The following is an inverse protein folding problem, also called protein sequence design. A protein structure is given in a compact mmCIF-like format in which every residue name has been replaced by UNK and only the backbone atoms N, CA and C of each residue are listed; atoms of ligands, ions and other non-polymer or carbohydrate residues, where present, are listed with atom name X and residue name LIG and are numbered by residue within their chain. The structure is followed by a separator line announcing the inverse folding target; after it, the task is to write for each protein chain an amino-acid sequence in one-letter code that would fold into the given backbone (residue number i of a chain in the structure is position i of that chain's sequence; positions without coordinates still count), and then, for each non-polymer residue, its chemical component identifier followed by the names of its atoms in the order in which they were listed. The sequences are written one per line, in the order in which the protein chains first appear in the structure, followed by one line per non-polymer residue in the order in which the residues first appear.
data_IF_266122555514
#
_entry.id   IF_266122555514
#
_cell.length_a   1.000
_cell.length_b   1.000
_cell.length_c   1.000
_cell.angle_alpha   90.00
_cell.angle_beta   90.00
_cell.angle_gamma   90.00
#
_symmetry.space_group_name_H-M   'P 1'
#
loop_
_entity.id
_entity.type
_entity.pdbx_description
1 polymer ?
#
# COMPACT_ATOMS: atom_id res chain seq x y z
N UNK A 1 72.11 10.67 48.70
CA UNK A 1 71.94 9.34 48.72
C UNK A 1 70.07 9.26 49.39
N UNK A 2 69.29 8.69 48.27
CA UNK A 2 69.12 7.67 47.26
C UNK A 2 67.57 7.44 46.76
N UNK A 3 67.78 7.30 45.35
CA UNK A 3 66.16 7.04 44.62
C UNK A 3 64.89 7.62 44.64
N UNK A 4 64.97 8.54 43.82
CA UNK A 4 63.53 9.37 43.76
C UNK A 4 62.26 7.87 43.26
N UNK A 5 60.82 7.73 43.28
CA UNK A 5 60.38 6.82 42.43
C UNK A 5 59.68 6.95 41.68
N UNK A 6 59.99 7.12 40.20
CA UNK A 6 59.65 7.19 38.87
C UNK A 6 59.11 6.06 38.26
N UNK A 7 57.88 5.99 38.69
CA UNK A 7 56.98 4.45 37.65
C UNK A 7 55.98 4.79 38.17
N UNK A 8 54.71 4.83 36.99
CA UNK A 8 53.26 4.53 37.15
C UNK A 8 52.87 5.88 37.45
N UNK A 9 52.77 6.75 36.33
CA UNK A 9 51.80 7.65 35.70
C UNK A 9 51.60 8.43 34.35
N UNK A 10 51.48 7.57 33.27
CA UNK A 10 51.69 7.36 31.68
C UNK A 10 50.21 6.32 31.25
N UNK A 11 49.74 6.21 31.98
CA UNK A 11 48.54 5.42 31.52
C UNK A 11 46.85 5.84 32.26
N UNK A 12 46.66 6.96 31.75
CA UNK A 12 45.00 7.37 32.39
C UNK A 12 45.01 8.76 31.64
N UNK A 13 45.30 9.26 30.37
CA UNK A 13 45.03 10.18 29.81
C UNK A 13 45.03 10.22 28.38
N UNK A 14 44.56 8.72 27.60
CA UNK A 14 44.41 8.22 26.80
C UNK A 14 42.98 7.62 26.18
N UNK A 15 42.13 7.53 27.18
CA UNK A 15 40.39 6.91 27.32
C UNK A 15 39.43 7.54 27.69
N UNK A 16 39.66 9.13 27.99
CA UNK A 16 38.38 10.22 28.11
C UNK A 16 37.93 11.32 26.46
N UNK A 17 38.48 10.47 25.55
CA UNK A 17 38.08 11.97 24.30
C UNK A 17 37.40 10.97 23.38
N UNK A 18 37.31 10.03 23.43
CA UNK A 18 36.82 9.17 22.21
C UNK A 18 35.59 7.99 22.47
N UNK A 19 34.72 8.96 23.72
CA UNK A 19 33.09 8.50 24.23
C UNK A 19 32.07 9.70 24.31
N UNK A 20 31.74 10.03 22.97
CA UNK A 20 30.93 11.05 23.34
C UNK A 20 29.82 11.59 21.52
N UNK A 21 30.41 10.18 20.67
CA UNK A 21 29.72 10.21 20.09
C UNK A 21 28.25 10.21 19.89
N UNK A 22 27.45 11.03 20.01
CA UNK A 22 26.22 11.06 20.06
C UNK A 22 25.45 11.01 19.09
N UNK A 23 24.79 9.40 18.98
CA UNK A 23 24.41 9.47 18.00
C UNK A 23 22.96 9.58 17.35
N UNK A 24 22.88 10.97 17.05
CA UNK A 24 21.90 11.63 16.57
C UNK A 24 21.25 11.01 15.88
N UNK A 25 20.71 9.65 16.25
CA UNK A 25 19.71 8.94 15.16
C UNK A 25 18.39 9.19 14.97
N UNK A 26 18.42 10.69 13.69
CA UNK A 26 17.66 11.10 12.83
C UNK A 26 16.39 9.91 12.58
N UNK A 27 14.92 10.11 13.46
CA UNK A 27 13.94 8.86 13.07
C UNK A 27 14.00 8.74 11.56
N UNK A 28 14.39 7.56 11.37
CA UNK A 28 13.76 7.68 10.04
C UNK A 28 12.54 7.79 9.86
N UNK A 29 11.77 8.97 8.34
CA UNK A 29 10.64 9.52 8.44
C UNK A 29 9.71 7.76 8.47
N UNK A 30 8.93 7.80 9.79
CA UNK A 30 7.73 6.74 9.30
C UNK A 30 7.26 7.02 8.30
N UNK A 31 6.47 6.35 7.24
CA UNK A 31 6.15 5.88 5.91
C UNK A 31 4.42 5.84 6.44
N UNK A 32 3.59 6.60 5.82
CA UNK A 32 2.33 6.85 5.91
C UNK A 32 1.71 5.60 4.97
N UNK A 33 0.98 4.44 5.18
CA UNK A 33 0.36 3.28 4.64
C UNK A 33 -1.45 3.46 4.56
N UNK A 34 -2.18 3.99 3.37
CA UNK A 34 -3.32 3.71 3.23
C UNK A 34 -4.11 4.09 2.18
N UNK A 35 -5.32 3.61 1.57
CA UNK A 35 -6.04 4.01 0.62
C UNK A 35 -7.58 4.15 1.02
N UNK A 36 -8.74 4.42 0.47
CA UNK A 36 -9.60 4.60 0.15
C UNK A 36 -10.61 3.44 0.48
N UNK A 37 -11.29 2.85 1.98
CA UNK A 37 -11.93 1.70 1.75
C UNK A 37 -13.51 1.84 1.58
N UNK A 38 -13.73 2.78 1.69
CA UNK A 38 -15.23 3.35 1.86
C UNK A 38 -15.23 4.35 1.34
N UNK A 39 -15.91 5.00 -0.14
CA UNK A 39 -16.01 4.37 -1.04
C UNK A 39 -14.76 3.47 -1.60
N UNK A 40 -14.62 2.25 -1.78
CA UNK A 40 -13.23 1.39 -1.94
C UNK A 40 -12.37 1.49 -3.33
N UNK A 41 -11.38 2.28 -3.09
CA UNK A 41 -10.21 2.25 -3.57
C UNK A 41 -10.05 0.75 -4.87
N UNK A 42 -9.57 1.36 -6.39
CA UNK A 42 -9.51 0.03 -7.30
C UNK A 42 -8.25 -1.26 -6.77
N UNK A 43 -7.17 -0.58 -5.62
CA UNK A 43 -5.94 -1.38 -5.15
C UNK A 43 -6.93 -2.39 -3.69
N UNK A 44 -7.75 -1.25 -3.16
CA UNK A 44 -8.34 -2.44 -1.99
C UNK A 44 -9.78 -2.85 -2.37
N UNK A 45 -10.19 -3.03 -3.96
CA UNK A 45 -11.17 -3.77 -4.26
C UNK A 45 -11.01 -4.66 -4.39
N UNK A 46 -9.48 -4.70 -5.55
CA UNK A 46 -9.18 -5.88 -5.82
C UNK A 46 -8.22 -7.02 -5.13
N UNK A 47 -7.84 -6.62 -4.14
CA UNK A 47 -7.51 -7.00 -2.39
C UNK A 47 -8.36 -7.67 -2.05
N UNK A 48 -9.75 -6.96 -1.91
CA UNK A 48 -11.08 -8.04 -1.39
C UNK A 48 -11.41 -8.74 -2.30
N UNK A 49 -11.65 -8.90 -3.75
CA UNK A 49 -11.80 -9.42 -4.56
C UNK A 49 -10.57 -10.93 -5.22
N UNK A 50 -9.77 -10.41 -4.42
CA UNK A 50 -8.54 -11.77 -5.11
C UNK A 50 -7.94 -12.59 -3.08
N UNK A 51 -8.59 -11.96 -2.18
CA UNK A 51 -7.93 -12.30 -0.87
C UNK A 51 -8.65 -13.92 -0.38
N UNK A 52 -8.00 -14.98 -1.02
CA UNK A 52 -8.29 -16.36 -0.49
C UNK A 52 -7.96 -16.68 1.09
N UNK A 53 -8.59 -17.80 1.36
CA UNK A 53 -9.09 -18.12 2.96
C UNK A 53 -7.45 -17.87 3.54
N UNK A 54 -6.36 -18.72 2.76
CA UNK A 54 -4.60 -18.36 2.79
C UNK A 54 -3.91 -17.76 2.48
N UNK A 55 -4.79 -16.14 2.71
CA UNK A 55 -3.65 -15.14 2.34
C UNK A 55 -3.32 -14.83 0.63
N UNK A 56 -3.36 -15.63 -0.47
CA UNK A 56 -2.75 -15.78 -1.45
C UNK A 56 -4.09 -14.55 -2.12
N UNK A 57 -3.52 -13.50 -2.97
CA UNK A 57 -4.31 -12.84 -3.96
C UNK A 57 -4.43 -13.39 -5.51
N UNK A 58 -5.65 -13.79 -5.74
CA UNK A 58 -6.11 -14.47 -6.93
C UNK A 58 -7.42 -13.45 -7.36
N UNK A 59 -7.12 -12.90 -8.05
CA UNK A 59 -8.34 -11.61 -8.04
C UNK A 59 -9.53 -12.36 -9.26
N UNK A 60 -10.58 -12.71 -9.09
CA UNK A 60 -11.46 -12.89 -9.91
C UNK A 60 -12.69 -11.53 -11.26
N UNK A 61 -12.36 -10.77 -10.89
CA UNK A 61 -12.73 -9.77 -11.20
C UNK A 61 -11.32 -9.14 -12.89
N UNK A 62 -12.08 -8.92 -13.66
CA UNK A 62 -11.35 -8.80 -15.01
C UNK A 62 -10.38 -7.68 -14.97
N UNK A 63 -11.17 -6.73 -14.28
CA UNK A 63 -9.84 -5.06 -14.58
C UNK A 63 -8.92 -5.52 -13.30
N UNK A 64 -8.96 -6.73 -12.14
CA UNK A 64 -8.18 -6.68 -11.28
C UNK A 64 -7.02 -7.59 -11.50
N UNK A 65 -7.50 -8.52 -11.94
CA UNK A 65 -6.66 -9.69 -12.76
C UNK A 65 -5.85 -9.25 -14.19
N UNK A 66 -6.40 -8.66 -14.70
CA UNK A 66 -5.14 -7.50 -15.40
C UNK A 66 -4.25 -7.03 -14.82
N UNK A 67 -4.66 -5.32 -14.24
CA UNK A 67 -3.60 -5.04 -12.96
C UNK A 67 -2.73 -5.55 -12.28
N UNK A 68 -2.97 -7.25 -11.82
CA UNK A 68 -1.84 -7.67 -11.17
C UNK A 68 -1.00 -8.50 -12.19
N UNK A 69 -1.86 -8.70 -13.47
CA UNK A 69 -1.02 -9.31 -14.68
C UNK A 69 0.40 -8.33 -14.76
N UNK A 70 -0.10 -7.37 -14.74
CA UNK A 70 0.78 -6.23 -15.69
C UNK A 70 2.04 -5.73 -13.80
N UNK A 71 1.57 -5.52 -12.74
CA UNK A 71 2.22 -4.99 -11.62
C UNK A 71 2.08 -6.58 -10.73
N UNK A 72 2.18 -7.42 -10.84
CA UNK A 72 2.03 -8.73 -9.66
C UNK A 72 1.29 -8.28 -9.08
N UNK A 73 0.64 -9.68 -8.49
CA UNK A 73 -0.63 -10.02 -7.54
C UNK A 73 0.47 -9.19 -6.01
N UNK A 74 1.79 -9.25 -5.93
CA UNK A 74 2.29 -7.93 -5.76
C UNK A 74 1.51 -6.45 -4.93
N UNK A 75 1.06 -5.89 -5.99
CA UNK A 75 0.38 -4.93 -5.85
C UNK A 75 -0.88 -4.48 -4.91
N UNK A 76 -1.80 -5.96 -4.96
CA UNK A 76 -2.54 -5.53 -4.33
C UNK A 76 -2.49 -5.89 -2.73
N UNK A 77 -1.20 -6.77 -2.34
CA UNK A 77 -1.39 -7.11 -0.83
C UNK A 77 -1.00 -6.21 -0.19
N UNK A 78 -0.51 -4.34 -0.79
CA UNK A 78 -0.16 -3.57 -0.45
C UNK A 78 -0.70 -2.34 -1.40
N UNK A 79 -1.91 -2.83 -1.12
CA UNK A 79 -3.19 -1.57 -1.59
C UNK A 79 -3.34 -0.49 -0.96
N UNK A 80 -2.61 -0.68 -0.28
CA UNK A 80 -2.02 1.01 1.07
C UNK A 80 -1.12 1.55 0.60
N UNK A 81 0.00 1.53 -0.79
CA UNK A 81 0.98 1.85 -0.65
C UNK A 81 1.49 2.56 -1.88
N UNK A 82 -0.17 2.88 -2.82
CA UNK A 82 -0.06 4.15 -3.68
C UNK A 82 0.36 5.37 -3.29
N UNK A 83 1.70 5.37 -2.97
CA UNK A 83 2.58 6.85 -2.47
C UNK A 83 3.48 7.22 -3.87
N UNK A 84 3.73 8.63 -2.99
CA UNK A 84 4.68 9.46 -3.43
C UNK A 84 5.82 10.12 -2.75
N UNK A 85 6.57 9.42 -2.26
CA UNK A 85 7.79 10.01 -1.06
C UNK A 85 7.93 11.52 -1.28
N UNK A 86 7.83 11.32 -2.77
CA UNK A 86 8.68 13.36 -2.79
C UNK A 86 7.49 14.04 -3.92
N UNK A 87 5.99 13.90 -3.44
CA UNK A 87 4.89 14.88 -3.90
C UNK A 87 4.83 15.97 -3.03
N UNK A 88 4.66 16.50 -2.11
CA UNK A 88 5.13 18.08 -1.37
C UNK A 88 4.01 18.49 -1.48
N UNK A 89 3.14 17.91 -1.87
CA UNK A 89 1.07 18.43 -2.10
C UNK A 89 0.99 18.55 -3.79
N UNK A 90 1.94 18.45 -4.35
CA UNK A 90 1.93 18.71 -6.17
C UNK A 90 1.10 17.56 -6.82
N UNK A 91 0.34 17.81 -7.83
CA UNK A 91 -0.54 17.57 -8.85
C UNK A 91 -0.54 17.57 -10.20
N UNK A 92 -1.18 18.61 -10.54
CA UNK A 92 -0.87 18.98 -12.04
C UNK A 92 0.70 19.51 -12.60
N UNK A 93 1.45 18.47 -13.59
CA UNK A 93 2.69 18.78 -13.78
C UNK A 93 3.78 17.38 -13.25
N UNK A 94 3.27 17.23 -12.09
CA UNK A 94 4.18 16.61 -11.44
C UNK A 94 3.69 14.74 -11.74
N UNK A 95 2.24 14.73 -11.62
CA UNK A 95 2.23 13.25 -12.12
C UNK A 95 1.28 13.36 -13.42
N UNK A 96 1.36 12.74 -14.37
CA UNK A 96 1.30 12.94 -15.72
C UNK A 96 -0.25 12.31 -15.72
N UNK A 97 -0.85 12.72 -16.81
CA UNK A 97 -2.14 12.09 -17.25
C UNK A 97 -2.44 11.10 -17.23
N UNK A 98 -3.36 10.11 -17.78
CA UNK A 98 -3.84 8.40 -17.40
C UNK A 98 -2.57 7.88 -16.12
N UNK A 99 -2.04 8.46 -15.06
CA UNK A 99 -1.22 8.17 -13.99
C UNK A 99 -1.82 8.21 -12.67
N UNK A 100 -3.03 9.33 -12.60
CA UNK A 100 -3.60 9.71 -11.72
C UNK A 100 -3.96 8.38 -10.27
N UNK A 101 -4.38 7.18 -10.74
CA UNK A 101 -4.77 6.02 -10.30
C UNK A 101 -3.23 4.93 -9.62
N UNK A 102 -2.61 5.30 -9.92
CA UNK A 102 -0.97 4.77 -9.75
C UNK A 102 -0.18 6.10 -9.13
N UNK A 103 -1.25 7.42 -9.01
CA UNK A 103 0.02 8.31 -8.41
C UNK A 103 1.05 8.55 -9.33
N UNK A 104 1.47 7.95 -10.78
CA UNK A 104 2.79 7.82 -10.93
C UNK A 104 3.45 6.64 -11.12
N UNK A 105 3.26 5.75 -9.98
CA UNK A 105 3.77 4.89 -9.20
C UNK A 105 4.47 4.21 -10.11
N UNK A 106 4.97 3.34 -10.68
CA UNK A 106 5.01 2.65 -11.31
C UNK A 106 5.32 0.49 -11.09
N UNK A 107 5.00 0.61 -9.59
CA UNK A 107 4.24 -0.79 -8.93
C UNK A 107 2.86 -0.84 -8.79
N UNK A 108 2.46 0.72 -9.71
CA UNK A 108 0.32 0.21 -9.73
C UNK A 108 0.38 0.93 -10.98
N UNK A 109 1.38 0.80 -11.98
CA UNK A 109 0.69 1.22 -13.48
C UNK A 109 -0.47 0.86 -13.99
N UNK A 110 -1.08 -0.47 -13.97
CA UNK A 110 -2.18 -1.27 -14.13
C UNK A 110 -3.44 -0.71 -13.69
N UNK A 111 -3.43 0.05 -12.15
CA UNK A 111 -4.74 0.92 -11.63
C UNK A 111 -5.20 1.71 -12.37
N UNK A 112 -4.73 2.35 -13.43
CA UNK A 112 -4.29 3.11 -14.40
C UNK A 112 -5.51 2.73 -15.39
N UNK A 113 -5.71 1.63 -15.84
CA UNK A 113 -6.37 1.20 -16.67
C UNK A 113 -7.22 1.71 -17.13
N UNK A 114 -8.19 2.07 -18.56
CA UNK A 114 -8.93 2.50 -18.64
C UNK A 114 -10.28 1.34 -19.18
N UNK A 115 -10.94 0.88 -18.17
CA UNK A 115 -11.54 0.02 -17.75
C UNK A 115 -13.34 0.51 -17.12
N UNK A 116 -14.30 -0.63 -17.67
CA UNK A 116 -15.98 -0.31 -17.19
C UNK A 116 -15.82 -1.63 -16.77
N UNK A 117 -15.19 -2.48 -16.33
CA UNK A 117 -15.44 -3.55 -15.32
C UNK A 117 -14.77 -3.57 -14.27
N UNK A 118 -13.93 -2.54 -13.65
CA UNK A 118 -13.61 -2.44 -12.11
C UNK A 118 -14.84 -2.27 -11.11
N UNK A 119 -14.16 -2.99 -9.94
CA UNK A 119 -15.21 -2.89 -9.06
C UNK A 119 -15.98 -1.64 -8.12
N UNK A 120 -17.15 -1.90 -8.25
CA UNK A 120 -17.88 -0.22 -8.37
C UNK A 120 -18.53 -0.29 -7.55
N UNK A 121 -18.48 1.08 -6.28
CA UNK A 121 -19.79 1.31 -5.35
C UNK A 121 -20.44 2.19 -5.80
N UNK A 122 -22.04 1.62 -5.59
CA UNK A 122 -23.16 2.59 -5.68
C UNK A 122 -23.69 3.44 -4.92
N UNK A 123 -23.81 4.63 -4.89
CA UNK A 123 -24.05 5.64 -4.69
C UNK A 123 -25.17 6.33 -5.05
N UNK A 124 -25.89 7.59 -4.17
CA UNK A 124 -27.14 8.39 -4.38
C UNK A 124 -25.84 9.78 -4.57
N UNK A 125 -26.03 10.30 -5.44
CA UNK A 125 -25.77 11.69 -5.45
C UNK A 125 -26.54 12.96 -4.22
N UNK A 126 -25.84 13.83 -4.21
CA UNK A 126 -25.73 14.97 -2.96
C UNK A 126 -26.41 14.14 -1.59
N UNK A 127 -26.07 12.70 -1.36
CA UNK A 127 -26.96 12.02 -0.12
C UNK A 127 -25.40 12.23 0.93
N UNK A 128 -25.55 12.09 2.12
CA UNK A 128 -24.48 12.30 3.01
C UNK A 128 -24.14 10.63 3.31
N UNK A 129 -22.77 10.39 3.22
CA UNK A 129 -21.79 9.04 2.98
C UNK A 129 -20.59 9.22 3.90
N UNK A 130 -20.64 8.29 4.51
CA UNK A 130 -19.81 7.53 5.80
C UNK A 130 -18.44 6.95 4.78
N UNK A 131 -17.51 7.98 5.35
CA UNK A 131 -16.41 7.78 4.37
C UNK A 131 -15.16 6.71 5.31
N UNK A 132 -14.28 5.92 5.10
CA UNK A 132 -12.85 5.38 5.45
C UNK A 132 -12.10 5.08 4.60
N UNK A 133 -10.82 5.30 5.91
CA UNK A 133 -9.42 5.15 4.47
C UNK A 133 -8.62 4.48 5.54
N UNK A 134 -7.85 3.89 5.30
CA UNK A 134 -7.14 2.90 6.10
C UNK A 134 -6.07 3.70 6.61
N UNK A 135 -5.61 3.50 8.34
CA UNK A 135 -4.74 4.08 8.99
C UNK A 135 -3.30 2.72 9.19
N UNK A 136 -3.44 2.20 8.08
CA UNK A 136 -2.08 0.87 7.86
C UNK A 136 -0.86 2.04 8.88
N UNK A 137 -0.52 2.56 8.21
CA UNK A 137 0.70 3.66 9.26
C UNK A 137 -0.26 4.76 9.15
N UNK A 138 -0.59 5.55 10.58
CA UNK A 138 -1.03 6.52 11.04
C UNK A 138 0.29 7.55 10.74
N UNK A 139 -0.03 9.16 9.86
CA UNK A 139 -0.04 10.39 10.46
C UNK A 139 -0.63 11.67 9.98
N UNK A 140 -0.44 12.52 10.48
CA UNK A 140 -1.01 14.01 10.57
C UNK A 140 -1.36 14.22 8.68
N UNK A 141 -2.08 15.45 8.76
CA UNK A 141 -2.52 15.42 7.35
C UNK A 141 -3.59 15.86 6.96
N UNK A 142 -4.04 16.13 5.72
CA UNK A 142 -5.29 16.42 4.81
C UNK A 142 -5.64 15.11 3.86
N UNK A 143 -6.86 15.51 3.96
CA UNK A 143 -7.66 13.91 2.94
C UNK A 143 -8.51 15.05 2.07
N UNK A 144 -8.16 14.69 0.52
CA UNK A 144 -8.49 15.71 -0.28
C UNK A 144 -9.52 14.48 -1.37
N UNK A 145 -10.77 14.91 -1.50
CA UNK A 145 -11.86 13.91 -2.44
C UNK A 145 -12.11 14.60 -3.37
N UNK A 146 -11.78 14.46 -4.60
CA UNK A 146 -12.07 14.79 -6.55
C UNK A 146 -13.16 14.03 -6.73
N UNK A 147 -14.17 14.48 -7.51
CA UNK A 147 -14.68 13.33 -8.40
C UNK A 147 -14.50 14.08 -9.61
N UNK A 148 -14.60 13.20 -10.92
CA UNK A 148 -14.55 13.70 -12.23
C UNK A 148 -15.71 13.97 -12.66
N UNK A 149 -16.07 15.28 -13.92
CA UNK A 149 -16.83 15.49 -14.59
C UNK A 149 -17.49 14.95 -15.49
N UNK A 150 -18.57 15.66 -15.47
CA UNK A 150 -20.07 15.06 -16.00
C UNK A 150 -19.34 14.31 -17.57
N UNK A 151 -18.48 15.17 -18.41
CA UNK A 151 -18.13 14.76 -19.48
C UNK A 151 -16.64 13.79 -19.30
N UNK A 152 -16.53 13.05 -18.41
CA UNK A 152 -15.80 11.69 -18.21
C UNK A 152 -16.23 10.75 -18.79
N UNK A 153 -15.28 9.97 -19.50
CA UNK A 153 -15.38 8.20 -19.98
C UNK A 153 -14.72 7.42 -19.20
N UNK A 154 -14.84 6.30 -18.82
CA UNK A 154 -14.63 4.90 -18.45
C UNK A 154 -13.46 4.20 -19.22
N UNK A 155 -14.19 4.96 -20.24
CA UNK A 155 -13.00 3.98 -21.68
C UNK A 155 -11.77 4.63 -22.36
N UNK A 156 -11.39 5.53 -21.17
CA UNK A 156 -9.78 6.36 -21.80
C UNK A 156 -9.62 6.72 -20.40
N UNK A 157 -8.03 6.93 -20.67
CA UNK A 157 -7.23 7.35 -19.13
C UNK A 157 -7.84 8.58 -18.39
N UNK A 158 -8.01 8.36 -17.37
CA UNK A 158 -8.23 9.74 -16.09
C UNK A 158 -7.15 10.41 -16.55
N UNK A 159 -7.39 11.98 -16.76
CA UNK A 159 -6.78 13.56 -16.93
C UNK A 159 -7.10 14.34 -15.53
N UNK A 160 -5.88 14.88 -15.63
CA UNK A 160 -6.06 15.91 -14.43
C UNK A 160 -7.47 16.61 -15.28
N UNK A 161 -7.46 16.97 -16.12
CA UNK A 161 -8.63 18.37 -16.84
C UNK A 161 -10.52 17.45 -16.65
N UNK A 162 -10.11 15.82 -16.23
CA UNK A 162 -11.42 15.66 -16.42
C UNK A 162 -12.23 15.90 -14.72
N UNK A 163 -11.03 15.90 -13.57
CA UNK A 163 -11.73 16.18 -12.10
C UNK A 163 -11.95 17.35 -12.20
N UNK A 164 -13.21 18.00 -11.05
CA UNK A 164 -13.63 19.01 -10.76
C UNK A 164 -12.54 19.48 -10.33
N UNK A 165 -12.58 21.15 -10.52
CA UNK A 165 -11.73 21.71 -9.92
C UNK A 165 -11.14 21.69 -9.06
N UNK A 166 -12.33 21.81 -7.46
CA UNK A 166 -12.33 21.97 -6.40
C UNK A 166 -12.65 20.93 -6.23
N UNK A 167 -12.17 20.20 -4.67
CA UNK A 167 -12.45 18.68 -4.14
C UNK A 167 -13.91 19.19 -3.17
N UNK A 168 -14.80 18.37 -3.19
CA UNK A 168 -16.41 18.06 -3.14
C UNK A 168 -16.04 18.06 -1.28
N UNK A 169 -14.81 17.11 -1.10
CA UNK A 169 -14.63 16.59 0.35
C UNK A 169 -13.21 16.93 0.69
N UNK A 170 -12.64 17.69 1.97
CA UNK A 170 -11.72 18.05 2.45
C UNK A 170 -11.85 17.83 4.09
N UNK A 171 -10.58 17.04 4.33
CA UNK A 171 -10.39 16.94 6.00
C UNK A 171 -9.20 16.36 6.36
N UNK A 172 -9.02 17.45 7.34
CA UNK A 172 -7.83 17.16 7.68
C UNK A 172 -8.03 16.53 9.42
N UNK A 173 -6.98 16.14 9.46
CA UNK A 173 -6.62 14.86 10.83
C UNK A 173 -7.54 14.32 11.17
N UNK A 174 -8.67 13.44 10.76
CA UNK A 174 -10.23 12.81 11.10
C UNK A 174 -10.07 11.49 12.35
N UNK A 175 -11.07 11.71 13.05
CA UNK A 175 -10.41 10.23 13.86
C UNK A 175 -10.50 8.69 13.42
N UNK A 176 -9.69 8.32 14.25
CA UNK A 176 -9.74 6.93 14.13
C UNK A 176 -10.58 5.69 14.57
N UNK A 177 -10.68 4.36 14.38
CA UNK A 177 -11.21 3.54 14.61
C UNK A 177 -10.69 2.03 14.28
N UNK A 178 -10.47 0.95 15.27
CA UNK A 178 -9.91 -0.17 15.19
C UNK A 178 -8.07 0.15 14.96
N UNK A 179 -7.43 -0.18 15.35
CA UNK A 179 -6.11 -0.87 15.56
C UNK A 179 -4.93 -0.01 14.07
N UNK A 180 -3.96 0.84 14.57
CA UNK A 180 -3.11 0.95 13.20
C UNK A 180 -2.21 -0.12 12.45
N UNK A 181 -2.34 -0.22 11.63
CA UNK A 181 -1.04 -1.40 10.84
C UNK A 181 -2.56 -3.11 10.93
N UNK A 182 -3.46 -2.99 10.65
CA UNK A 182 -4.55 -3.88 10.59
C UNK A 182 -5.54 -3.16 9.38
N UNK A 183 -6.30 -4.56 8.85
CA UNK A 183 -6.57 -4.72 7.61
C UNK A 183 -8.07 -3.61 8.10
N UNK A 184 -8.42 -3.86 9.01
CA UNK A 184 -9.83 -3.14 9.39
C UNK A 184 -9.29 -1.58 10.14
N UNK A 185 -8.11 -1.26 10.07
CA UNK A 185 -7.93 -0.16 10.51
C UNK A 185 -8.73 0.92 9.51
N UNK A 186 -8.77 2.20 10.28
CA UNK A 186 -9.26 3.35 9.50
C UNK A 186 -9.59 4.49 10.20
N UNK A 187 -9.34 5.46 9.47
CA UNK A 187 -9.77 6.92 9.41
C UNK A 187 -10.75 7.40 9.13
N UNK A 188 -12.19 7.98 9.91
CA UNK A 188 -13.47 7.86 9.46
C UNK A 188 -14.16 9.36 9.76
N UNK A 189 -15.02 9.30 8.67
CA UNK A 189 -15.74 11.18 8.70
C UNK A 189 -17.04 10.71 8.15
N UNK A 190 -18.06 11.92 8.27
CA UNK A 190 -18.87 11.77 7.02
C UNK A 190 -18.32 13.20 6.45
N UNK A 191 -19.09 13.02 4.59
CA UNK A 191 -19.38 13.89 3.67
C UNK A 191 -20.85 13.78 3.09
N UNK A 192 -20.62 14.73 2.28
CA UNK A 192 -22.06 14.88 1.42
C UNK A 192 -21.48 15.07 -0.11
N UNK A 193 -21.88 13.45 -0.74
CA UNK A 193 -21.59 13.47 -1.82
C UNK A 193 -21.99 14.50 -2.92
N UNK A 194 -20.95 14.60 -4.14
CA UNK A 194 -21.95 15.90 -4.65
C UNK A 194 -22.93 15.71 -5.68
N UNK A 195 -23.78 16.75 -5.47
CA UNK A 195 -25.48 16.48 -5.96
C UNK A 195 -25.23 16.39 -7.72
N UNK A 196 -25.88 16.09 -8.35
CA UNK A 196 -26.30 16.81 -10.06
C UNK A 196 -25.32 15.69 -10.69
N UNK A 197 -24.64 14.26 -9.91
CA UNK A 197 -23.81 13.53 -10.94
C UNK A 197 -25.31 12.10 -10.80
N UNK A 198 -24.47 11.72 -12.27
CA UNK A 198 -25.19 10.44 -12.23
C UNK A 198 -24.58 8.95 -13.48
N UNK A 199 -24.64 7.96 -13.14
CA UNK A 199 -23.71 7.01 -13.37
C UNK A 199 -22.58 6.97 -13.17
N UNK A 200 -21.58 6.04 -14.29
CA UNK A 200 -20.33 5.98 -13.40
C UNK A 200 -19.02 6.93 -13.21
N UNK A 201 -18.30 7.56 -12.38
CA UNK A 201 -17.62 8.43 -12.33
C UNK A 201 -16.52 7.64 -11.18
N UNK A 202 -15.34 8.67 -11.39
CA UNK A 202 -14.51 7.96 -10.57
C UNK A 202 -14.06 9.28 -8.97
N UNK A 203 -13.69 8.72 -7.99
CA UNK A 203 -13.51 9.54 -6.98
C UNK A 203 -12.12 9.21 -6.68
N UNK A 204 -11.79 10.61 -6.80
CA UNK A 204 -9.70 10.52 -6.33
C UNK A 204 -10.05 10.94 -5.44
N UNK A 205 -8.99 10.56 -5.04
CA UNK A 205 -8.54 10.55 -3.05
C UNK A 205 -6.74 10.85 -3.10
N UNK A 206 -6.73 12.68 -2.45
CA UNK A 206 -5.24 12.47 -2.20
C UNK A 206 -5.29 12.65 -0.51
N UNK A 207 -4.48 12.16 -0.32
CA UNK A 207 -3.55 12.57 1.31
C UNK A 207 -2.57 12.76 1.11
N UNK A 208 -2.56 14.08 1.97
CA UNK A 208 -0.97 15.05 1.92
C UNK A 208 -0.82 14.54 3.49
N UNK A 209 0.71 14.69 3.33
CA UNK A 209 0.72 14.38 5.05
C UNK A 209 1.29 15.92 5.36
N UNK A 210 1.33 16.27 6.83
CA UNK A 210 1.59 17.63 7.51
C UNK A 210 2.97 17.52 8.12
N UNK A 211 3.85 16.22 8.06
CA UNK A 211 5.16 16.00 8.65
C UNK A 211 5.85 15.14 7.57
N UNK A 212 5.90 15.19 6.35
CA UNK A 212 6.13 14.92 5.27
C UNK A 212 5.93 15.23 3.94
N UNK A 213 6.80 15.37 2.77
CA UNK A 213 6.37 14.97 1.60
C UNK A 213 5.76 14.18 1.06
N UNK A 214 5.47 12.93 1.62
CA UNK A 214 4.61 12.14 0.82
C UNK A 214 3.32 12.23 1.22
N UNK A 215 3.05 11.67 -0.08
CA UNK A 215 1.26 11.96 -0.40
C UNK A 215 0.83 10.23 -0.91
N UNK A 216 -0.38 9.72 -0.50
CA UNK A 216 -0.78 8.84 -1.09
C UNK A 216 -2.04 8.83 -2.08
N UNK A 217 -2.38 8.38 -2.88
CA UNK A 217 -3.29 8.20 -4.10
C UNK A 217 -4.39 7.14 -4.46
N UNK A 218 -5.67 7.55 -4.68
CA UNK A 218 -5.86 6.31 -5.22
C UNK A 218 -7.46 7.32 -6.00
N UNK A 219 -8.01 6.10 -6.82
CA UNK A 219 -8.94 5.75 -7.69
C UNK A 219 -10.46 5.05 -6.96
N UNK A 220 -11.40 5.58 -6.65
CA UNK A 220 -12.05 4.71 -6.29
C UNK A 220 -13.17 4.75 -7.46
N UNK A 221 -13.80 3.55 -8.18
CA UNK A 221 -14.77 3.89 -9.56
C UNK A 221 -16.17 3.32 -8.46
N UNK A 222 -16.80 4.89 -9.08
CA UNK A 222 -18.53 4.73 -8.37
C UNK A 222 -19.36 4.71 -9.55
N UNK A 223 -20.67 4.49 -9.12
CA UNK A 223 -21.91 4.86 -10.08
C UNK A 223 -22.85 5.56 -8.61
N UNK A 224 -23.65 6.63 -9.60
CA UNK A 224 -24.21 7.78 -8.76
C UNK A 224 -25.83 7.04 -9.67
N UNK A 225 -26.60 5.80 -9.23
CA UNK A 225 -27.97 5.47 -9.39
C UNK A 225 -29.10 5.00 -8.19
N UNK A 226 -28.38 5.91 -6.82
CA UNK A 226 -29.22 5.60 -5.87
C UNK A 226 -28.88 4.60 -4.69
N UNK A 227 -27.50 4.06 -5.19
CA UNK A 227 -26.90 3.32 -4.32
C UNK A 227 -26.69 4.05 -2.85
N UNK A 228 -26.25 3.30 -1.47
CA UNK A 228 -25.96 3.49 -0.54
C UNK A 228 -24.88 2.83 0.02
N UNK A 229 -23.57 2.41 -0.79
CA UNK A 229 -22.46 2.26 -0.51
C UNK A 229 -21.97 0.91 -0.76
N UNK A 230 -22.70 -0.55 -1.49
CA UNK A 230 -22.89 -0.95 -2.14
C UNK A 230 -21.93 -1.41 -2.39
N UNK A 231 -21.20 -2.45 -2.93
CA UNK A 231 -20.21 -3.20 -3.78
C UNK A 231 -20.36 -3.85 -4.67
N UNK A 232 -20.47 -3.97 -5.71
CA UNK A 232 -20.61 -4.86 -6.67
C UNK A 232 -19.14 -5.30 -7.72
N UNK A 233 -19.29 -6.15 -8.33
CA UNK A 233 -18.12 -6.99 -9.27
C UNK A 233 -16.65 -7.18 -8.44
N UNK A 234 -17.13 -7.99 -7.45
CA UNK A 234 -15.90 -8.39 -6.43
C UNK A 234 -16.40 -9.81 -6.50
N UNK A 235 -15.82 -11.00 -5.93
CA UNK A 235 -15.90 -12.18 -5.87
C UNK A 235 -17.10 -13.52 -6.71
N UNK A 236 -16.56 -12.58 -8.00
CA UNK A 236 -17.20 -13.41 -9.12
C UNK A 236 -18.52 -12.97 -9.24
N UNK A 237 -19.10 -12.08 -9.04
CA UNK A 237 -20.71 -11.09 -9.14
C UNK A 237 -20.48 -10.78 -10.22
N UNK A 238 -21.54 -11.10 -11.27
CA UNK A 238 -21.76 -10.27 -12.31
C UNK A 238 -21.64 -8.57 -11.83
N UNK A 239 -20.78 -7.70 -12.62
CA UNK A 239 -21.01 -6.16 -12.23
C UNK A 239 -22.53 -6.70 -13.43
N UNK A 240 -23.29 -5.88 -12.41
CA UNK A 240 -24.99 -5.69 -13.66
C UNK A 240 -25.19 -4.90 -14.54
N UNK A 241 -24.51 -5.11 -15.66
CA UNK A 241 -24.75 -4.37 -16.78
C UNK A 241 -25.68 -3.68 -16.84
N UNK A 242 -25.73 -2.44 -16.66
CA UNK A 242 -26.63 -1.64 -16.87
C UNK A 242 -27.60 -1.35 -17.96
N UNK A 243 -28.70 -1.98 -17.50
CA UNK A 243 -30.15 -2.02 -18.32
C UNK A 243 -30.59 -0.09 -18.43
N UNK A 244 -31.28 0.32 -19.85
CA UNK A 244 -32.19 1.02 -19.86
C UNK A 244 -33.17 0.76 -19.22
N UNK A 245 -33.69 1.84 -18.64
CA UNK A 245 -35.11 1.55 -17.33
C UNK A 245 -36.13 0.54 -18.53
N UNK A 246 -36.47 -0.17 -18.15
CA UNK A 246 -37.84 -1.18 -18.85
C UNK A 246 -38.23 -1.82 -17.59
N UNK A 247 -39.69 -1.91 -16.96
CA UNK A 247 -40.47 -2.78 -15.25
C UNK A 247 -40.81 -4.02 -15.99
N UNK A 248 -39.74 -5.04 -15.22
CA UNK A 248 -40.92 -6.04 -14.88
C UNK A 248 -40.67 -7.07 -13.92
N UNK A 249 -41.11 -7.96 -12.92
CA UNK A 249 -41.34 -8.63 -11.77
C UNK A 249 -40.70 -10.07 -11.95
N UNK A 250 -40.03 -10.52 -10.68
CA UNK A 250 -39.14 -11.62 -10.88
C UNK A 250 -39.42 -12.60 -10.77
N UNK A 251 -38.31 -13.57 -11.28
CA UNK A 251 -38.49 -15.69 -11.27
C UNK A 251 -37.16 -15.79 -11.08
N UNK A 252 -37.15 -17.44 -9.72
CA UNK A 252 -36.54 -17.53 -8.86
C UNK A 252 -35.36 -18.77 -9.69
N UNK A 253 -34.38 -18.67 -8.78
CA UNK A 253 -33.06 -19.33 -8.56
C UNK A 253 -33.25 -21.06 -8.31
N UNK A 254 -32.18 -21.53 -9.05
CA UNK A 254 -31.81 -22.93 -8.34
C UNK A 254 -30.27 -23.05 -8.14
N UNK A 255 -29.48 -23.44 -7.55
CA UNK A 255 -28.24 -23.94 -6.55
C UNK A 255 -27.75 -25.12 -7.12
N UNK A 256 -26.54 -25.31 -6.55
CA UNK A 256 -25.97 -26.73 -5.78
C UNK A 256 -24.42 -26.81 -5.99
N UNK A 257 -23.73 -27.24 -5.18
CA UNK A 257 -21.85 -26.67 -5.12
C UNK A 257 -21.39 -28.30 -5.36
N UNK A 258 -19.66 -27.86 -5.75
CA UNK A 258 -18.83 -29.36 -5.87
C UNK A 258 -17.26 -28.97 -5.18
N UNK A 259 -16.64 -29.63 -4.77
CA UNK A 259 -15.17 -29.41 -4.18
C UNK A 259 -13.81 -29.33 -4.45
N UNK A 260 -13.16 -29.08 -3.46
CA UNK A 260 -11.45 -28.84 -3.40
C UNK A 260 -10.66 -29.90 -3.38
N UNK A 261 -9.25 -30.51 -3.36
CA UNK A 261 -8.17 -29.50 -3.66
C UNK A 261 -7.15 -29.41 -4.73
N UNK A 262 -5.96 -29.16 -4.57
CA UNK A 262 -4.70 -28.37 -3.89
C UNK A 262 -3.85 -27.48 -4.61
N UNK A 263 -2.92 -26.47 -4.05
CA UNK A 263 -2.32 -25.70 -5.01
C UNK A 263 -1.51 -25.50 -3.85
N UNK A 264 0.41 -24.88 -4.08
CA UNK A 264 0.44 -23.50 -3.64
C UNK A 264 1.25 -22.91 -4.19
N UNK A 265 1.16 -21.40 -4.66
CA UNK A 265 1.80 -20.24 -4.50
C UNK A 265 1.32 -19.27 -3.59
N UNK A 266 1.75 -18.08 -3.39
CA UNK A 266 1.57 -16.95 -3.15
C UNK A 266 2.33 -15.44 -2.50
N UNK A 267 2.22 -14.60 -2.50
CA UNK A 267 3.50 -13.30 -2.96
C UNK A 267 3.02 -11.77 -2.66
N UNK A 268 3.81 -11.46 -1.26
CA UNK A 268 2.66 -10.11 -0.36
C UNK A 268 3.90 -8.90 -0.12
N UNK A 269 3.81 -7.59 -0.31
CA UNK A 269 4.95 -6.89 -0.71
C UNK A 269 4.81 -5.23 0.30
N UNK A 270 4.98 -4.17 -0.23
CA UNK A 270 6.16 -2.92 0.52
C UNK A 270 4.82 -2.07 1.62
N UNK A 271 5.56 -1.57 2.62
CA UNK A 271 6.05 -0.06 3.04
C UNK A 271 7.36 0.25 2.50
N UNK A 272 7.94 1.26 2.68
CA UNK A 272 7.90 2.19 3.54
C UNK A 272 8.98 3.64 2.69
N UNK A 273 8.33 4.34 2.84
CA UNK A 273 8.57 6.58 2.36
C UNK A 273 10.49 6.11 2.43
N UNK A 274 10.46 6.64 1.34
CA UNK A 274 11.83 7.07 1.07
C UNK A 274 12.31 6.78 -0.68
N UNK A 275 13.46 7.15 -1.30
CA UNK A 275 14.39 6.35 -2.38
C UNK A 275 14.28 4.64 -2.70
N UNK A 276 13.87 3.78 -1.34
CA UNK A 276 13.95 2.85 -0.94
C UNK A 276 12.43 2.31 -1.15
N UNK A 277 12.23 1.71 -1.89
CA UNK A 277 10.83 0.40 -1.46
C UNK A 277 10.97 -1.45 -1.31
N UNK A 278 10.21 -1.97 -0.41
CA UNK A 278 10.84 -3.08 0.07
C UNK A 278 9.48 -3.86 -0.09
N UNK A 279 9.07 -5.08 -1.22
CA UNK A 279 7.82 -5.30 -1.66
C UNK A 279 8.82 -6.76 -1.30
N UNK A 280 8.28 -7.54 -0.25
CA UNK A 280 8.28 -8.11 0.94
C UNK A 280 6.83 -9.52 -0.35
N UNK A 281 7.58 -10.54 -0.30
CA UNK A 281 6.47 -11.90 -0.49
C UNK A 281 6.71 -13.34 0.11
N UNK A 282 5.49 -14.06 0.20
CA UNK A 282 5.91 -15.46 0.62
C UNK A 282 6.25 -16.03 -0.79
N UNK A 283 6.87 -17.40 -0.98
CA UNK A 283 7.05 -17.89 -2.29
C UNK A 283 6.53 -19.43 -2.08
N UNK A 284 6.21 -20.12 -1.15
CA UNK A 284 5.84 -21.17 -0.23
C UNK A 284 5.26 -21.36 0.95
N UNK A 285 4.74 -21.99 1.36
CA UNK A 285 4.34 -22.68 2.60
C UNK A 285 3.80 -23.81 2.86
N UNK A 286 3.66 -24.03 3.73
CA UNK A 286 3.69 -25.28 4.68
C UNK A 286 3.42 -25.50 6.19
N UNK A 287 2.97 -27.29 6.71
CA UNK A 287 2.40 -27.21 7.82
C UNK A 287 3.74 -26.64 9.34
N UNK A 288 3.36 -25.44 9.37
CA UNK A 288 3.94 -24.96 10.69
C UNK A 288 5.33 -24.30 10.30
N UNK A 289 5.34 -23.56 8.81
CA UNK A 289 6.36 -22.92 8.58
C UNK A 289 6.36 -22.44 6.92
N UNK A 290 7.06 -21.52 6.15
CA UNK A 290 6.86 -20.76 5.06
C UNK A 290 8.16 -19.98 4.86
N UNK A 291 8.55 -20.15 3.45
CA UNK A 291 9.27 -19.12 2.60
C UNK A 291 8.79 -17.65 2.10
N UNK A 292 9.78 -16.96 2.74
CA UNK A 292 9.56 -15.73 2.27
C UNK A 292 10.83 -14.61 1.49
N UNK A 293 10.36 -14.32 0.52
CA UNK A 293 11.41 -13.31 -0.07
C UNK A 293 11.13 -11.34 0.08
N UNK A 294 12.11 -10.64 0.20
CA UNK A 294 12.00 -9.35 0.07
C UNK A 294 12.76 -9.14 -0.85
N UNK A 295 11.93 -8.32 -2.33
CA UNK A 295 13.17 -7.68 -3.25
C UNK A 295 12.76 -5.95 -2.97
N UNK A 296 13.70 -5.11 -3.00
CA UNK A 296 14.33 -3.74 -2.32
C UNK A 296 14.79 -2.78 -3.78
N UNK A 297 13.39 -1.72 -4.02
CA UNK A 297 13.98 -1.10 -5.28
C UNK A 297 14.02 0.19 -4.96
N UNK A 298 14.80 0.59 -5.85
CA UNK A 298 15.19 2.01 -5.76
C UNK A 298 14.65 3.31 -6.89
N UNK A 299 13.92 4.08 -6.22
CA UNK A 299 13.09 5.01 -6.84
C UNK A 299 13.71 6.50 -6.67
N UNK A 300 15.12 6.25 -6.23
CA UNK A 300 15.76 7.33 -6.43
C UNK A 300 16.58 7.64 -7.53
N UNK A 301 17.22 9.11 -7.61
CA UNK A 301 17.75 9.53 -8.50
C UNK A 301 19.24 9.12 -8.40
N UNK A 302 19.80 8.56 -7.40
CA UNK A 302 20.99 7.77 -7.25
C UNK A 302 21.31 6.79 -6.98
N UNK A 303 22.15 5.85 -7.33
CA UNK A 303 22.28 4.83 -6.98
C UNK A 303 22.63 4.49 -5.67
N UNK A 304 21.79 3.59 -4.45
CA UNK A 304 21.91 3.09 -3.75
C UNK A 304 23.59 2.14 -3.62
N UNK A 305 23.99 2.25 -2.27
CA UNK A 305 24.87 1.61 -1.60
C UNK A 305 24.92 0.58 -0.21
N UNK A 306 23.77 1.01 0.47
CA UNK A 306 23.34 -0.88 1.08
C UNK A 306 22.06 0.20 1.21
N UNK A 307 21.08 -1.08 1.72
CA UNK A 307 19.80 -1.24 1.81
C UNK A 307 19.89 -1.74 3.63
N UNK A 308 18.87 -1.55 4.20
CA UNK A 308 17.86 -1.78 5.31
C UNK A 308 16.55 -1.92 5.25
N UNK A 309 16.03 -3.27 5.09
CA UNK A 309 14.32 -3.61 5.36
C UNK A 309 14.36 -4.13 6.92
N UNK A 310 12.83 -3.65 7.54
CA UNK A 310 12.13 -4.07 8.62
C UNK A 310 11.29 -4.68 8.67
N UNK A 311 11.42 -5.60 8.66
CA UNK A 311 9.83 -6.73 8.65
C UNK A 311 8.90 -6.74 10.07
N UNK A 312 7.84 -6.77 10.35
CA UNK A 312 6.56 -6.41 11.81
C UNK A 312 6.32 -7.63 11.31
N UNK A 313 6.87 -8.83 11.92
CA UNK A 313 5.42 -9.89 11.85
C UNK A 313 4.25 -9.61 13.15
N UNK A 314 3.58 -10.65 12.49
CA UNK A 314 2.31 -11.13 13.74
C UNK A 314 2.81 -11.89 14.85
N UNK A 315 2.35 -12.48 16.06
CA UNK A 315 2.60 -12.86 17.06
C UNK A 315 2.70 -14.74 16.38
N UNK A 316 3.95 -15.18 16.41
CA UNK A 316 3.72 -16.45 16.20
C UNK A 316 4.99 -16.90 14.83
N UNK A 317 5.26 -15.90 14.45
CA UNK A 317 6.76 -16.53 13.38
C UNK A 317 7.89 -15.86 13.95
N UNK A 318 9.11 -17.03 13.37
CA UNK A 318 10.38 -16.88 13.40
C UNK A 318 11.51 -17.45 12.58
N UNK A 319 11.97 -16.39 11.82
CA UNK A 319 13.33 -16.97 10.77
C UNK A 319 14.16 -17.59 11.34
N UNK A 320 14.03 -18.77 10.49
CA UNK A 320 15.15 -20.37 10.90
C UNK A 320 16.60 -19.68 10.07
N UNK A 321 16.63 -19.07 8.88
CA UNK A 321 17.26 -19.16 7.65
C UNK A 321 17.11 -18.08 7.09
N UNK A 322 18.24 -17.08 6.33
CA UNK A 322 18.63 -16.41 5.78
C UNK A 322 19.13 -16.22 4.74
N UNK A 323 19.13 -15.64 3.58
CA UNK A 323 20.03 -15.46 2.05
C UNK A 323 20.06 -14.16 2.05
N UNK A 324 21.15 -13.61 0.84
CA UNK A 324 21.35 -12.59 0.76
C UNK A 324 21.30 -11.11 1.31
N UNK A 325 21.46 -11.44 2.81
CA UNK A 325 21.57 -10.25 4.08
C UNK A 325 21.67 -11.23 5.17
N UNK A 326 21.85 -10.08 5.91
CA UNK A 326 22.05 -10.34 6.99
C UNK A 326 21.38 -9.64 8.40
N UNK A 327 20.51 -10.65 9.42
CA UNK A 327 19.48 -10.15 10.11
C UNK A 327 19.84 -10.46 11.80
N UNK A 328 19.24 -9.31 12.03
CA UNK A 328 18.66 -9.22 13.99
C UNK A 328 17.13 -9.14 14.17
N UNK A 329 16.83 -10.01 15.62
CA UNK A 329 15.80 -9.77 15.76
C UNK A 329 15.61 -9.37 17.27
N UNK A 330 14.30 -8.47 17.82
CA UNK A 330 13.75 -7.92 18.39
C UNK A 330 12.19 -7.82 18.83
N UNK A 331 11.93 -8.63 19.48
CA UNK A 331 10.45 -8.69 20.07
C UNK A 331 9.70 -9.38 17.97
N UNK A 332 8.60 -8.65 17.85
CA UNK A 332 7.91 -8.91 16.52
C UNK A 332 8.80 -8.80 15.15
N UNK A 333 9.96 -7.75 15.44
CA UNK A 333 10.48 -7.04 14.48
C UNK A 333 11.51 -7.68 14.24
N UNK A 334 11.59 -7.49 12.64
CA UNK A 334 13.01 -8.13 12.30
C UNK A 334 13.73 -7.41 10.88
N UNK A 335 15.47 -6.66 11.06
CA UNK A 335 15.80 -5.82 10.40
C UNK A 335 17.03 -6.43 9.68
N UNK A 336 16.72 -6.48 8.38
CA UNK A 336 17.54 -7.30 7.81
C UNK A 336 18.58 -5.93 6.44
N UNK A 337 19.95 -6.33 6.53
CA UNK A 337 20.74 -5.33 5.87
C UNK A 337 21.65 -6.38 4.72
N UNK A 338 21.84 -5.60 3.44
CA UNK A 338 22.44 -6.13 2.54
C UNK A 338 23.94 -7.34 2.60
N UNK A 339 23.80 -7.95 1.65
CA UNK A 339 24.92 -8.57 1.74
C UNK A 339 25.84 -8.02 1.24
N UNK A 340 27.71 -8.22 1.21
CA UNK A 340 28.28 -7.11 0.52
C UNK A 340 28.28 -7.11 -1.11
N UNK A 341 27.88 -7.33 -2.06
CA UNK A 341 27.68 -8.13 -3.43
C UNK A 341 26.32 -7.47 -3.93
N UNK A 342 25.35 -7.04 -3.11
CA UNK A 342 24.27 -6.73 -3.31
C UNK A 342 22.90 -5.67 -2.73
N UNK A 343 24.30 -4.95 -2.08
CA UNK A 343 24.03 -3.28 -1.37
C UNK A 343 23.94 -2.12 -2.63
N UNK A 344 24.71 -2.50 -3.72
CA UNK A 344 24.61 -1.25 -5.21
C UNK A 344 23.11 -1.33 -5.94
N UNK A 345 22.10 -0.62 -5.16
CA UNK A 345 21.06 -0.71 -6.43
C UNK A 345 21.13 1.20 -7.80
N UNK A 346 20.80 0.98 -8.63
CA UNK A 346 21.10 2.08 -9.58
C UNK A 346 19.99 2.24 -9.34
N UNK A 347 19.56 3.19 -9.76
CA UNK A 347 17.81 3.93 -10.13
C UNK A 347 17.20 3.67 -10.71
N UNK A 348 15.74 3.07 -10.71
CA UNK A 348 14.79 2.23 -11.23
C UNK A 348 15.31 0.73 -10.77
N UNK A 349 16.45 0.49 -10.45
CA UNK A 349 16.98 -1.07 -10.09
C UNK A 349 16.27 -1.73 -9.21
N UNK A 350 16.32 -2.91 -9.08
CA UNK A 350 15.86 -3.81 -7.55
C UNK A 350 17.01 -4.85 -7.04
N UNK A 351 17.02 -5.00 -6.02
CA UNK A 351 17.71 -6.50 -5.82
C UNK A 351 16.97 -7.23 -4.88
N UNK A 352 17.30 -8.32 -4.40
CA UNK A 352 16.25 -8.99 -3.02
C UNK A 352 17.10 -9.95 -2.51
N UNK A 353 16.00 -10.41 -0.97
CA UNK A 353 16.87 -11.08 -0.05
C UNK A 353 15.82 -12.06 -0.03
N UNK A 354 16.01 -13.55 0.76
CA UNK A 354 15.03 -14.47 0.94
C UNK A 354 15.43 -15.41 2.07
N UNK A 355 14.46 -15.87 2.43
CA UNK A 355 14.54 -16.78 4.16
C UNK A 355 13.42 -17.96 4.08
N UNK A 356 13.77 -18.28 5.18
CA UNK A 356 12.55 -19.57 5.39
C UNK A 356 12.63 -19.05 7.27
N UNK A 357 11.10 -19.65 7.29
CA UNK A 357 10.73 -19.17 8.59
C UNK A 357 9.22 -20.49 9.27
N UNK A 358 9.33 -20.48 10.83
CA UNK A 358 8.31 -21.32 11.07
C UNK A 358 6.97 -20.33 11.37
N UNK A 359 6.26 -21.15 11.77
CA UNK A 359 5.05 -20.10 12.01
C UNK A 359 3.94 -20.25 11.41
N UNK A 360 2.58 -20.25 10.96
CA UNK A 360 1.80 -19.26 9.97
C UNK A 360 1.72 -18.23 9.42
N UNK A 361 1.49 -18.28 8.00
CA UNK A 361 2.20 -17.51 7.41
C UNK A 361 0.77 -16.52 7.34
N UNK A 362 1.67 -14.84 8.02
CA UNK A 362 0.75 -13.76 7.50
C UNK A 362 1.70 -12.92 7.02
N UNK A 363 1.22 -11.82 6.75
CA UNK A 363 1.81 -10.50 5.69
C UNK A 363 2.42 -9.55 7.41
N UNK A 364 3.40 -9.55 7.03
CA UNK A 364 4.26 -8.51 7.52
C UNK A 364 4.28 -7.17 7.61
N UNK A 365 4.55 -6.18 8.10
CA UNK A 365 4.85 -4.59 7.58
C UNK A 365 6.12 -4.33 7.20
N UNK A 366 6.55 -4.07 5.92
CA UNK A 366 7.72 -4.65 5.50
C UNK A 366 8.73 -2.98 5.26
N UNK A 367 9.35 -2.10 5.93
CA UNK A 367 9.67 -0.57 5.44
C UNK A 367 11.31 -1.01 4.41
N UNK A 368 11.76 -0.14 3.71
CA UNK A 368 12.69 -0.16 3.46
C UNK A 368 13.53 1.31 4.08
N UNK A 369 14.75 1.28 3.97
CA UNK A 369 15.70 2.34 4.13
C UNK A 369 16.91 2.30 3.44
N UNK A 370 17.69 3.43 2.71
CA UNK A 370 19.05 3.40 2.48
C UNK A 370 19.88 3.56 3.64
N UNK A 371 20.99 2.77 3.43
CA UNK A 371 21.78 2.39 4.39
C UNK A 371 23.20 2.70 3.92
#
# INVERSE_FOLDING_TARGET
MTRSRTAALLIAAATLAAGAATIVASPDPAAAHGASMTPGARTYLCWKDGLTPTGEIKPINPACSAAVAENGANSLYNWFSVLRSDAGGRTVGFIPDGKLCSGGNPGFSGYDAPRTDWPLTHLTAGARFDFKYSNWAHHPGTFYFYVTKDSWSPTRALAWSDLEEQPFLTVTNPPQNGPVGTNEGHYYFSGNMPSGKSGRHIIYSRWVRSDSQENFFGCSDVTFDGGNGQVTGIGGTPNPTTPAPTPTTPGPTPTTPGPTPTTPGSTTPPPAGGDCMATYKVVSSWSGGFQGEVAIMNHGSTPFTGWKATLTWSTGQTINSLWNGTYTTSGSTVTVTNSPYNGTVAPEGTTAFGFVASGTSSLPTVSCTRA
#
